data_IF_058762442327
#
_entry.id   IF_058762442327
#
_cell.length_a   1.000
_cell.length_b   1.000
_cell.length_c   1.000
_cell.angle_alpha   90.00
_cell.angle_beta   90.00
_cell.angle_gamma   90.00
#
_symmetry.space_group_name_H-M   'P 1'
#
loop_
_entity.id
_entity.type
_entity.pdbx_description
1 polymer ?
#
# COMPACT_ATOMS: atom_id res chain seq x y z
N UNK A 1 18.56 5.34 -23.81
CA UNK A 1 18.47 6.01 -22.10
C UNK A 1 19.26 5.04 -21.24
N UNK A 2 20.18 5.02 -20.40
CA UNK A 2 20.45 4.07 -19.75
C UNK A 2 19.45 3.89 -18.41
N UNK A 3 19.02 2.59 -18.20
CA UNK A 3 18.10 1.82 -17.25
C UNK A 3 17.99 2.88 -15.99
N UNK A 4 19.39 3.54 -15.27
CA UNK A 4 19.72 4.24 -14.13
C UNK A 4 18.83 5.91 -14.01
N UNK A 5 19.22 6.09 -15.53
CA UNK A 5 19.14 7.93 -16.04
C UNK A 5 17.28 8.01 -15.76
N UNK A 6 16.38 6.48 -16.39
CA UNK A 6 15.36 6.21 -16.44
C UNK A 6 14.28 5.96 -14.87
N UNK A 7 14.89 5.52 -14.10
CA UNK A 7 14.89 5.30 -12.78
C UNK A 7 15.00 6.05 -11.22
N UNK A 8 15.71 7.49 -11.83
CA UNK A 8 16.16 8.95 -11.06
C UNK A 8 15.02 10.02 -12.34
N UNK A 9 14.80 9.93 -12.92
CA UNK A 9 13.86 10.65 -13.37
C UNK A 9 12.70 10.22 -12.97
N UNK A 10 11.86 8.89 -13.17
CA UNK A 10 10.61 8.69 -12.40
C UNK A 10 10.84 8.94 -11.20
N UNK A 11 12.01 9.17 -10.12
CA UNK A 11 12.05 8.91 -8.83
C UNK A 11 11.51 10.92 -8.36
N UNK A 12 12.24 11.31 -9.46
CA UNK A 12 12.86 13.16 -9.53
C UNK A 12 11.07 13.49 -9.44
N UNK A 13 10.55 13.12 -10.70
CA UNK A 13 9.45 13.33 -11.46
C UNK A 13 8.14 13.12 -10.54
N UNK A 14 8.05 12.02 -9.83
CA UNK A 14 7.00 11.09 -8.59
C UNK A 14 6.89 11.95 -7.31
N UNK A 15 8.29 12.01 -6.77
CA UNK A 15 8.27 12.31 -5.28
C UNK A 15 7.91 13.70 -4.84
N UNK A 16 8.60 15.03 -5.63
CA UNK A 16 7.90 16.15 -5.11
C UNK A 16 6.68 16.20 -5.43
N UNK A 17 5.38 15.75 -6.04
CA UNK A 17 3.97 16.23 -5.97
C UNK A 17 3.50 15.14 -4.74
N UNK A 18 4.29 14.14 -4.79
CA UNK A 18 3.66 13.40 -3.48
C UNK A 18 3.86 14.03 -1.94
N UNK A 19 5.36 14.44 -2.00
CA UNK A 19 5.48 15.39 -1.22
C UNK A 19 4.73 16.78 -0.67
N UNK A 20 4.78 17.33 -2.01
CA UNK A 20 3.78 18.32 -2.03
C UNK A 20 2.48 18.33 -1.50
N UNK A 21 1.84 17.13 -1.96
CA UNK A 21 0.59 16.17 -1.79
C UNK A 21 0.19 16.32 0.02
N UNK A 22 1.27 15.53 0.38
CA UNK A 22 1.53 15.33 1.92
C UNK A 22 1.41 16.53 2.64
N UNK A 23 2.10 17.56 2.38
CA UNK A 23 2.71 18.80 3.15
C UNK A 23 1.58 19.57 2.82
N UNK A 24 0.87 19.63 1.70
CA UNK A 24 -0.03 21.32 1.51
C UNK A 24 -1.31 20.84 1.05
N UNK A 25 -1.39 19.70 0.52
CA UNK A 25 -2.93 19.10 -0.06
C UNK A 25 -3.56 18.41 0.97
N UNK A 26 -4.07 19.09 2.16
CA UNK A 26 -4.89 18.44 3.14
C UNK A 26 -6.43 17.84 2.33
N UNK A 27 -7.34 17.11 2.58
CA UNK A 27 -8.44 17.03 2.20
C UNK A 27 -8.30 16.62 0.71
N UNK A 28 -9.31 17.11 0.08
CA UNK A 28 -10.01 16.49 -1.39
C UNK A 28 -8.23 16.13 -2.69
N UNK A 29 -7.61 17.72 -2.52
CA UNK A 29 -6.87 17.40 -3.23
C UNK A 29 -5.56 15.91 -3.19
N UNK A 30 -5.61 15.43 -1.82
CA UNK A 30 -4.86 14.74 -1.44
C UNK A 30 -5.35 13.44 -1.69
N UNK A 31 -6.93 13.27 -1.74
CA UNK A 31 -7.69 12.52 -1.74
C UNK A 31 -7.79 12.10 -3.29
N UNK A 32 -7.93 12.87 -3.72
CA UNK A 32 -7.47 12.75 -5.61
C UNK A 32 -6.33 12.40 -5.95
N UNK A 33 -5.18 12.63 -5.17
CA UNK A 33 -4.29 12.06 -6.15
C UNK A 33 -4.13 10.54 -5.51
N UNK A 34 -4.48 9.94 -4.25
CA UNK A 34 -4.38 8.67 -3.57
C UNK A 34 -5.48 8.01 -4.51
N UNK A 35 -6.18 8.62 -4.74
CA UNK A 35 -7.52 8.02 -5.17
C UNK A 35 -7.39 7.45 -7.09
N UNK A 36 -5.98 8.60 -7.61
CA UNK A 36 -5.70 8.21 -9.00
C UNK A 36 -4.49 6.97 -8.87
N UNK A 37 -3.97 7.08 -7.79
CA UNK A 37 -3.07 5.56 -7.74
C UNK A 37 -4.16 4.41 -7.71
N UNK A 38 -4.88 4.85 -6.63
CA UNK A 38 -6.15 3.09 -6.88
C UNK A 38 -6.44 2.71 -8.19
N UNK A 39 -6.98 3.67 -8.40
CA UNK A 39 -7.68 3.42 -9.90
C UNK A 39 -6.58 3.15 -10.93
N UNK A 40 -5.37 3.18 -10.90
CA UNK A 40 -3.94 3.02 -11.68
C UNK A 40 -3.77 1.36 -11.52
N UNK A 41 -3.55 1.26 -9.87
CA UNK A 41 -2.83 0.17 -9.47
C UNK A 41 -3.98 -1.05 -9.62
N UNK A 42 -5.53 -0.41 -9.67
CA UNK A 42 -6.73 -1.25 -9.62
C UNK A 42 -6.36 -1.82 -11.54
N UNK A 43 -6.63 -0.80 -12.33
CA UNK A 43 -6.20 -1.33 -13.40
C UNK A 43 -5.21 -2.29 -13.54
N UNK A 44 -3.59 -1.91 -13.56
CA UNK A 44 -2.60 -3.51 -13.03
C UNK A 44 -3.31 -4.62 -12.63
N UNK A 45 -4.02 -4.63 -11.49
CA UNK A 45 -3.94 -5.88 -10.89
C UNK A 45 -5.43 -6.67 -11.58
N UNK A 46 -6.03 -5.84 -12.19
CA UNK A 46 -7.46 -6.86 -13.24
C UNK A 46 -6.84 -6.88 -13.81
N UNK A 47 -5.90 -6.60 -14.72
CA UNK A 47 -5.45 -7.02 -15.88
C UNK A 47 -4.68 -8.34 -15.93
N UNK A 48 -4.00 -8.52 -15.00
CA UNK A 48 -2.45 -9.35 -14.14
C UNK A 48 -4.08 -10.97 -14.60
N UNK A 49 -5.26 -10.48 -14.04
CA UNK A 49 -5.83 -11.61 -13.46
C UNK A 49 -7.24 -12.01 -14.26
N UNK A 50 -7.68 -11.04 -15.25
CA UNK A 50 -8.80 -10.96 -15.94
C UNK A 50 -8.86 -10.98 -17.39
N UNK A 51 -9.08 -11.68 -18.41
CA UNK A 51 -8.62 -11.42 -19.82
C UNK A 51 -9.97 -10.54 -20.31
N UNK A 52 -11.11 -10.35 -20.04
CA UNK A 52 -12.26 -9.71 -20.66
C UNK A 52 -12.13 -8.41 -20.08
N UNK A 53 -12.49 -7.16 -20.92
CA UNK A 53 -12.76 -5.88 -20.81
C UNK A 53 -13.37 -5.73 -19.58
N UNK A 54 -14.52 -6.45 -19.83
CA UNK A 54 -16.38 -6.39 -18.99
C UNK A 54 -15.60 -6.43 -17.25
N UNK A 55 -15.27 -7.31 -17.04
CA UNK A 55 -14.49 -7.79 -16.25
C UNK A 55 -13.41 -6.93 -15.35
N UNK A 56 -12.25 -6.58 -16.23
CA UNK A 56 -11.24 -5.55 -15.78
C UNK A 56 -11.88 -4.17 -15.17
N UNK A 57 -12.80 -3.54 -16.20
CA UNK A 57 -13.52 -2.37 -15.74
C UNK A 57 -14.59 -2.63 -14.58
N UNK A 58 -15.50 -3.59 -14.46
CA UNK A 58 -15.97 -3.68 -13.32
C UNK A 58 -15.43 -3.55 -12.32
N UNK A 59 -14.31 -4.57 -11.83
CA UNK A 59 -13.46 -4.91 -11.40
C UNK A 59 -12.63 -3.30 -10.25
N UNK A 60 -12.16 -2.53 -11.65
CA UNK A 60 -11.78 -1.05 -11.88
C UNK A 60 -12.85 -0.02 -10.97
N UNK A 61 -14.08 0.11 -11.00
CA UNK A 61 -15.32 0.69 -10.52
C UNK A 61 -15.69 0.53 -9.55
N UNK A 62 -15.78 -0.92 -9.19
CA UNK A 62 -16.00 -1.76 -7.27
C UNK A 62 -14.91 -1.14 -6.67
N UNK A 63 -13.47 -0.92 -6.92
CA UNK A 63 -12.60 -0.74 -6.30
C UNK A 63 -12.30 0.62 -5.89
N UNK A 64 -12.67 2.06 -6.94
CA UNK A 64 -12.88 3.08 -6.90
C UNK A 64 -14.07 3.43 -6.02
N UNK A 65 -15.49 2.64 -6.40
CA UNK A 65 -16.46 2.39 -5.36
C UNK A 65 -15.64 2.69 -3.99
N UNK A 66 -15.33 1.66 -3.56
CA UNK A 66 -14.76 1.21 -1.99
C UNK A 66 -13.81 2.48 -2.30
N UNK A 67 -13.46 3.11 -2.23
CA UNK A 67 -12.20 3.97 -2.25
C UNK A 67 -12.70 5.12 -1.66
N UNK A 68 -13.94 5.46 -2.76
CA UNK A 68 -14.62 6.83 -2.71
C UNK A 68 -15.28 6.81 -1.61
N UNK A 69 -16.54 5.66 -1.01
CA UNK A 69 -16.84 5.00 0.04
C UNK A 69 -16.29 5.63 1.55
N UNK A 70 -14.90 4.79 1.64
CA UNK A 70 -13.91 4.94 2.01
C UNK A 70 -13.86 5.96 2.98
N UNK A 71 -13.77 6.77 2.31
CA UNK A 71 -13.02 8.35 2.27
C UNK A 71 -14.27 9.28 2.60
N UNK A 72 -15.76 8.93 1.97
CA UNK A 72 -16.43 9.69 2.12
C UNK A 72 -17.51 9.41 3.71
N UNK A 73 -17.11 8.26 4.12
CA UNK A 73 -18.80 7.99 5.06
C UNK A 73 -17.97 7.76 6.44
N UNK A 74 -18.56 8.35 7.11
CA UNK A 74 -18.28 8.07 8.78
C UNK A 74 -17.61 6.43 9.02
N UNK A 75 -16.69 6.31 9.73
CA UNK A 75 -15.89 4.98 10.14
C UNK A 75 -17.19 4.07 10.07
N UNK A 76 -17.84 3.60 10.73
CA UNK A 76 -18.68 2.67 11.00
C UNK A 76 -19.68 2.23 9.66
N UNK A 77 -19.92 3.62 8.88
CA UNK A 77 -20.97 3.40 7.47
C UNK A 77 -19.67 2.25 6.46
N UNK A 78 -18.06 3.07 6.71
CA UNK A 78 -17.11 2.71 5.72
C UNK A 78 -17.24 1.38 5.54
N UNK A 79 -16.92 0.38 6.91
CA UNK A 79 -16.94 -0.85 6.82
C UNK A 79 -18.19 -1.65 6.07
N UNK A 80 -19.68 -0.97 5.93
CA UNK A 80 -20.23 -1.77 5.63
C UNK A 80 -20.55 -0.94 4.26
N UNK A 81 -19.69 0.05 3.30
CA UNK A 81 -19.63 0.12 2.31
C UNK A 81 -18.84 -0.76 1.78
N UNK A 82 -17.42 -1.04 2.66
CA UNK A 82 -16.64 -2.54 1.71
C UNK A 82 -17.02 -3.68 1.59
N UNK A 83 -18.20 -3.77 2.12
CA UNK A 83 -18.73 -5.26 2.42
C UNK A 83 -19.92 -5.48 1.56
N UNK A 84 -20.68 -4.13 0.94
CA UNK A 84 -21.38 -3.62 -0.25
C UNK A 84 -20.45 -4.04 -1.50
N UNK A 85 -19.08 -3.62 -1.06
CA UNK A 85 -18.51 -3.15 -2.41
C UNK A 85 -17.90 -4.62 -3.16
N UNK A 86 -17.28 -5.53 -2.09
CA UNK A 86 -17.06 -7.50 -1.85
C UNK A 86 -18.52 -7.98 -2.24
N UNK A 87 -19.50 -7.96 -1.46
CA UNK A 87 -20.73 -8.39 -2.13
C UNK A 87 -20.99 -7.98 -4.02
N UNK A 88 -20.70 -6.65 -4.10
CA UNK A 88 -20.93 -6.30 -5.61
C UNK A 88 -19.95 -7.02 -6.67
N UNK A 89 -19.13 -7.23 -6.06
CA UNK A 89 -18.13 -7.85 -7.06
C UNK A 89 -18.36 -9.41 -6.99
N UNK A 90 -18.60 -9.90 -6.02
CA UNK A 90 -19.05 -11.45 -6.30
C UNK A 90 -20.13 -11.65 -7.05
N UNK A 91 -21.17 -10.79 -6.60
CA UNK A 91 -22.11 -10.86 -7.62
C UNK A 91 -22.09 -10.61 -9.42
N UNK A 92 -21.04 -10.03 -9.36
CA UNK A 92 -20.66 -9.85 -10.85
C UNK A 92 -20.70 -10.99 -11.98
N UNK A 93 -19.82 -12.01 -10.70
CA UNK A 93 -19.15 -13.41 -11.29
C UNK A 93 -20.82 -14.48 -11.46
N UNK A 94 -21.71 -13.83 -10.85
CA UNK A 94 -22.72 -14.81 -10.53
C UNK A 94 -23.55 -15.21 -11.76
N UNK A 95 -23.79 -14.60 -12.97
CA UNK A 95 -24.32 -14.40 -13.93
C UNK A 95 -23.06 -14.89 -15.81
N UNK A 96 -22.00 -15.62 -14.93
CA UNK A 96 -20.85 -15.85 -15.85
C UNK A 96 -20.96 -16.97 -16.37
N UNK A 97 -20.72 -17.78 -17.46
CA UNK A 97 -20.91 -18.92 -18.28
C UNK A 97 -19.82 -19.87 -17.52
N UNK A 98 -18.89 -19.29 -17.16
CA UNK A 98 -17.88 -19.84 -16.82
C UNK A 98 -18.09 -21.23 -15.54
N UNK A 99 -17.11 -21.89 -15.77
CA UNK A 99 -16.62 -23.07 -14.49
C UNK A 99 -17.59 -22.67 -13.22
N UNK A 100 -18.10 -23.38 -11.99
CA UNK A 100 -18.48 -22.63 -10.46
C UNK A 100 -16.95 -22.37 -9.92
N UNK A 101 -15.84 -22.99 -10.27
CA UNK A 101 -15.11 -23.09 -9.72
C UNK A 101 -14.03 -21.50 -10.33
N UNK A 102 -14.07 -21.67 -11.02
CA UNK A 102 -13.55 -20.02 -12.13
C UNK A 102 -14.29 -18.99 -11.35
N UNK A 103 -15.69 -19.06 -11.08
CA UNK A 103 -16.78 -17.70 -11.08
C UNK A 103 -16.25 -17.82 -9.72
N UNK A 104 -15.99 -18.34 -8.71
CA UNK A 104 -15.92 -18.70 -7.27
C UNK A 104 -14.50 -17.73 -6.84
N UNK A 105 -13.29 -18.14 -7.80
CA UNK A 105 -12.02 -17.50 -7.68
C UNK A 105 -12.08 -16.04 -8.53
N UNK A 106 -13.03 -15.79 -9.66
CA UNK A 106 -13.10 -14.22 -10.26
C UNK A 106 -13.44 -13.77 -9.09
N UNK A 107 -14.80 -13.85 -8.36
CA UNK A 107 -15.27 -13.37 -7.88
C UNK A 107 -14.07 -12.79 -6.22
N UNK A 108 -13.60 -13.70 -5.71
CA UNK A 108 -12.37 -13.79 -4.90
C UNK A 108 -11.52 -12.95 -4.74
N UNK A 109 -10.67 -12.93 -6.64
CA UNK A 109 -10.00 -12.11 -6.69
C UNK A 109 -10.14 -10.75 -6.98
N UNK A 110 -11.79 -10.32 -7.41
CA UNK A 110 -12.39 -9.31 -7.35
C UNK A 110 -12.60 -8.58 -6.13
N UNK A 111 -13.07 -9.44 -5.38
CA UNK A 111 -13.03 -8.61 -3.76
C UNK A 111 -11.80 -8.66 -3.13
N UNK A 112 -11.09 -9.23 -3.16
CA UNK A 112 -9.17 -9.22 -2.97
C UNK A 112 -8.49 -7.55 -3.53
N UNK A 113 -8.68 -7.29 -4.69
CA UNK A 113 -8.39 -6.16 -4.96
C UNK A 113 -9.39 -5.05 -4.70
N UNK A 114 -10.52 -5.23 -4.86
CA UNK A 114 -11.51 -3.82 -4.19
C UNK A 114 -11.06 -3.76 -2.59
N UNK A 115 -10.85 -4.48 -1.57
CA UNK A 115 -10.37 -4.21 -0.34
C UNK A 115 -8.99 -3.84 -0.14
N UNK A 116 -7.91 -4.93 -0.89
CA UNK A 116 -6.32 -4.65 -0.76
C UNK A 116 -6.30 -2.92 -1.37
N UNK A 117 -6.26 -2.76 -2.61
CA UNK A 117 -6.36 -1.32 -3.01
C UNK A 117 -7.54 -0.23 -2.85
N UNK A 118 -8.77 -0.50 -3.41
CA UNK A 118 -9.45 0.47 -2.72
C UNK A 118 -9.87 0.63 -1.46
N UNK A 119 -10.03 -0.32 -0.10
CA UNK A 119 -9.80 -0.05 1.57
C UNK A 119 -8.72 0.23 1.47
N UNK A 120 -7.57 -0.01 1.30
CA UNK A 120 -5.74 -0.21 2.27
C UNK A 120 -5.94 1.67 1.78
N UNK A 121 -5.87 1.79 0.60
CA UNK A 121 -5.43 3.16 -0.05
C UNK A 121 -6.64 4.34 0.44
N UNK A 122 -8.18 4.19 0.84
CA UNK A 122 -8.73 5.26 1.35
C UNK A 122 -8.46 5.33 2.81
N UNK A 123 -7.42 4.74 3.55
CA UNK A 123 -7.00 5.15 4.99
C UNK A 123 -5.91 6.56 5.18
N UNK A 124 -5.18 6.29 3.80
CA UNK A 124 -4.64 7.69 3.87
C UNK A 124 -5.10 9.17 4.15
N UNK A 125 -6.15 9.20 2.99
CA UNK A 125 -6.78 10.50 3.70
C UNK A 125 -7.34 10.64 4.30
N UNK A 126 -7.78 9.66 5.07
CA UNK A 126 -8.42 9.76 6.58
C UNK A 126 -7.36 9.86 7.60
N UNK A 127 -6.26 9.39 7.38
CA UNK A 127 -4.69 9.46 8.50
C UNK A 127 -4.51 11.28 7.95
N UNK A 128 -4.83 11.94 6.64
CA UNK A 128 -4.48 13.10 6.49
C UNK A 128 -5.13 14.47 7.17
N UNK A 129 -6.87 13.77 7.55
CA UNK A 129 -7.45 14.21 8.33
C UNK A 129 -7.17 13.77 10.07
N UNK A 130 -6.15 13.52 10.00
CA UNK A 130 -5.78 13.26 11.71
C UNK A 130 -5.24 14.30 12.63
N UNK A 131 -4.77 14.70 13.94
CA UNK A 131 -3.92 15.56 14.16
C UNK A 131 -2.27 15.15 13.82
N UNK A 132 -1.71 16.18 13.30
CA UNK A 132 -0.54 15.82 12.98
C UNK A 132 -0.65 14.72 11.82
N UNK A 133 -1.83 14.73 10.67
CA UNK A 133 -1.84 13.26 10.11
C UNK A 133 -0.74 13.45 9.02
N UNK A 134 -0.21 14.76 8.55
CA UNK A 134 1.20 14.58 7.77
C UNK A 134 1.89 13.99 7.78
N UNK A 135 2.62 13.99 9.42
CA UNK A 135 3.65 13.65 10.00
C UNK A 135 3.42 12.29 10.42
N UNK A 136 2.18 11.84 10.37
CA UNK A 136 2.00 10.52 10.88
C UNK A 136 2.07 9.74 9.35
N UNK A 137 1.67 10.09 7.83
CA UNK A 137 1.94 9.87 7.07
C UNK A 137 3.56 9.85 6.32
N UNK A 138 4.40 10.42 6.73
CA UNK A 138 5.87 11.05 6.69
C UNK A 138 6.40 9.95 7.22
N UNK A 139 6.09 9.60 8.87
CA UNK A 139 6.81 8.98 9.51
C UNK A 139 6.34 6.90 8.94
N UNK A 140 5.01 6.61 7.84
CA UNK A 140 4.85 5.61 7.34
C UNK A 140 5.97 5.80 5.92
N UNK A 141 6.02 6.70 5.33
CA UNK A 141 7.31 6.77 4.16
C UNK A 141 8.19 6.58 4.92
N UNK A 142 8.62 7.08 5.21
CA UNK A 142 10.78 7.01 6.16
C UNK A 142 10.37 5.45 6.31
N UNK A 143 9.33 4.84 7.02
CA UNK A 143 9.38 3.64 7.82
C UNK A 143 9.67 2.53 6.70
N UNK A 144 9.08 2.28 5.75
CA UNK A 144 8.38 1.93 4.70
C UNK A 144 9.74 1.95 3.74
N UNK A 145 10.18 3.32 3.35
CA UNK A 145 11.52 3.03 2.50
C UNK A 145 13.02 2.81 2.81
N UNK A 146 12.75 3.19 4.25
CA UNK A 146 14.14 2.95 5.01
C UNK A 146 14.27 1.34 4.94
N UNK A 147 12.72 0.79 5.59
CA UNK A 147 12.98 -0.74 5.80
C UNK A 147 13.26 -1.35 4.57
N UNK A 148 12.73 -0.88 2.91
CA UNK A 148 13.02 -1.23 1.89
C UNK A 148 14.23 -1.46 1.57
N UNK A 149 15.05 -0.16 1.68
CA UNK A 149 16.70 0.12 1.10
C UNK A 149 17.65 -0.50 2.38
N UNK A 150 17.71 -0.57 3.47
CA UNK A 150 18.19 -1.25 4.39
C UNK A 150 18.09 -2.99 3.91
N UNK A 151 16.90 -3.33 3.73
CA UNK A 151 16.50 -4.64 3.71
C UNK A 151 17.53 -5.19 2.19
N UNK A 152 17.18 -4.62 1.09
CA UNK A 152 18.19 -5.07 -0.10
C UNK A 152 19.99 -5.00 0.34
N UNK A 153 20.55 -3.48 0.69
CA UNK A 153 21.69 -3.34 1.45
C UNK A 153 21.97 -4.61 2.26
N UNK A 154 21.12 -4.79 3.29
CA UNK A 154 21.85 -6.11 4.60
C UNK A 154 21.56 -7.09 3.29
N UNK A 155 20.26 -7.64 3.23
CA UNK A 155 20.72 -8.99 2.29
C UNK A 155 21.35 -9.01 1.14
N UNK A 156 21.92 -8.32 0.42
CA UNK A 156 22.71 -8.26 -0.97
C UNK A 156 24.43 -8.54 0.32
N UNK A 157 24.26 -8.14 1.10
CA UNK A 157 25.91 -8.20 1.81
C UNK A 157 26.01 -9.01 2.91
N UNK A 158 24.95 -9.44 3.64
CA UNK A 158 24.97 -10.76 4.67
C UNK A 158 23.83 -11.59 4.51
N UNK A 159 22.95 -11.59 3.57
CA UNK A 159 21.95 -12.88 3.14
C UNK A 159 22.53 -13.91 2.80
N UNK A 160 21.94 -15.17 3.75
CA UNK A 160 21.97 -16.54 3.68
C UNK A 160 21.43 -16.69 3.16
N UNK A 161 20.23 -16.97 3.80
CA UNK A 161 18.58 -17.85 4.01
C UNK A 161 17.38 -16.83 3.18
N UNK A 162 16.87 -17.77 2.20
CA UNK A 162 16.23 -16.95 1.44
C UNK A 162 14.71 -16.77 2.09
N UNK A 163 14.28 -15.74 2.25
CA UNK A 163 12.82 -15.45 2.76
C UNK A 163 11.51 -16.26 2.66
N UNK A 164 11.70 -16.13 1.14
CA UNK A 164 10.32 -16.45 0.43
C UNK A 164 10.88 -16.96 -1.09
N UNK A 165 11.63 -18.53 -1.17
CA UNK A 165 12.26 -19.04 -2.56
C UNK A 165 11.12 -18.96 -3.66
N UNK A 166 9.99 -19.52 -3.01
CA UNK A 166 8.82 -19.69 -4.18
C UNK A 166 8.64 -18.52 -4.57
N UNK A 167 8.32 -16.96 -3.93
CA UNK A 167 7.87 -16.23 -4.30
C UNK A 167 8.50 -14.95 -4.72
N UNK A 168 9.56 -14.76 -3.82
CA UNK A 168 10.47 -13.24 -4.26
C UNK A 168 12.20 -14.42 -3.55
N UNK A 169 12.72 -14.99 -4.45
CA UNK A 169 13.96 -15.83 -4.24
C UNK A 169 15.11 -14.95 -4.04
N UNK A 170 15.02 -13.78 -4.31
CA UNK A 170 16.09 -12.49 -3.93
C UNK A 170 15.53 -12.00 -2.83
N UNK A 171 14.85 -11.92 -1.91
CA UNK A 171 14.51 -11.66 -0.53
C UNK A 171 15.09 -12.43 0.79
N UNK A 172 15.69 -11.98 1.49
CA UNK A 172 16.52 -12.38 2.47
C UNK A 172 15.96 -12.67 4.11
N UNK A 173 16.05 -13.56 5.09
CA UNK A 173 16.13 -13.42 6.49
C UNK A 173 16.70 -12.39 7.00
N UNK A 174 17.88 -12.32 6.94
CA UNK A 174 19.31 -10.72 7.31
C UNK A 174 18.37 -9.88 6.60
N UNK A 175 18.11 -9.61 5.58
CA UNK A 175 17.82 -8.46 4.70
C UNK A 175 16.55 -8.12 5.33
N UNK A 176 15.39 -8.96 5.96
CA UNK A 176 14.12 -8.43 6.32
C UNK A 176 14.60 -7.87 8.01
N UNK A 177 15.79 -8.54 8.77
CA UNK A 177 15.86 -8.19 10.20
C UNK A 177 16.50 -6.78 9.45
N UNK A 178 17.46 -7.14 9.22
CA UNK A 178 18.36 -5.59 8.79
C UNK A 178 17.23 -4.57 8.43
N UNK A 179 16.00 -4.37 7.38
CA UNK A 179 15.02 -3.45 7.21
C UNK A 179 14.24 -3.21 8.02
N UNK A 180 13.71 -4.08 9.20
CA UNK A 180 12.84 -4.19 10.27
C UNK A 180 13.80 -3.05 11.08
N UNK A 181 15.25 -3.15 11.37
CA UNK A 181 15.78 -2.31 12.04
C UNK A 181 16.21 -1.08 12.12
N UNK A 182 16.26 -1.06 10.37
CA UNK A 182 16.23 0.17 9.73
C UNK A 182 14.80 1.33 10.17
N UNK A 183 13.65 0.43 9.92
CA UNK A 183 12.10 1.10 10.05
C UNK A 183 12.24 1.42 11.38
N UNK A 184 12.48 1.17 12.36
CA UNK A 184 12.31 1.18 13.78
C UNK A 184 13.71 2.61 14.09
N UNK A 185 14.37 2.37 13.38
CA UNK A 185 15.83 3.11 14.10
C UNK A 185 15.36 4.71 13.51
N UNK A 186 15.46 4.86 11.93
CA UNK A 186 14.96 5.86 11.09
C UNK A 186 13.40 6.16 11.49
N UNK A 187 12.20 5.95 11.19
CA UNK A 187 11.36 6.34 12.07
C UNK A 187 10.52 6.57 13.58
N UNK A 188 12.02 5.83 14.76
CA UNK A 188 12.11 6.43 16.06
C UNK A 188 12.83 7.87 15.94
N UNK A 189 13.22 8.28 14.90
CA UNK A 189 13.99 9.52 14.82
C UNK A 189 13.48 10.36 14.37
N UNK A 190 12.62 9.83 13.31
CA UNK A 190 11.87 10.87 12.40
C UNK A 190 10.93 11.46 13.68
N UNK A 191 10.07 10.57 14.51
CA UNK A 191 9.24 10.68 15.26
C UNK A 191 9.98 11.69 16.27
N UNK A 192 11.00 11.73 16.81
CA UNK A 192 11.42 12.14 18.01
C UNK A 192 11.82 13.91 17.57
N UNK A 193 11.45 13.75 15.93
CA UNK A 193 11.73 15.25 15.51
C UNK A 193 10.24 16.41 15.39
N UNK A 194 9.77 15.45 14.94
CA UNK A 194 8.22 16.06 13.89
C UNK A 194 6.83 15.39 14.54
N UNK A 195 7.09 14.55 15.70
CA UNK A 195 6.54 13.79 16.48
C UNK A 195 6.47 14.06 17.50
N UNK A 196 6.70 15.21 18.30
CA UNK A 196 7.44 15.17 19.66
C UNK A 196 6.10 15.03 21.16
N UNK A 197 4.58 14.99 20.77
CA UNK A 197 3.32 14.78 21.35
C UNK A 197 3.48 13.21 21.51
N UNK A 198 3.74 12.54 20.65
CA UNK A 198 3.78 11.39 20.99
C UNK A 198 4.98 10.38 21.75
N UNK A 199 4.63 9.21 22.79
CA UNK A 199 5.80 8.74 23.21
C UNK A 199 6.78 8.38 22.56
N UNK A 200 7.81 8.03 22.90
CA UNK A 200 9.02 7.66 22.11
C UNK A 200 8.88 5.87 21.81
N UNK A 201 8.34 5.28 22.85
CA UNK A 201 8.50 3.71 23.14
C UNK A 201 7.18 3.62 21.75
N UNK A 202 5.97 4.49 21.97
CA UNK A 202 4.92 4.20 20.81
C UNK A 202 5.45 4.36 19.10
N UNK A 203 6.06 5.44 18.99
CA UNK A 203 6.85 5.82 17.71
C UNK A 203 7.23 4.46 17.16
N UNK A 204 8.42 3.98 18.22
CA UNK A 204 9.28 3.03 17.95
C UNK A 204 8.46 1.79 17.87
N UNK A 205 7.63 1.67 18.43
CA UNK A 205 6.29 0.05 18.10
C UNK A 205 5.76 1.07 16.74
N UNK A 206 5.23 2.12 16.51
CA UNK A 206 4.28 2.27 15.51
C UNK A 206 5.40 2.17 13.95
N UNK A 207 6.95 2.75 13.96
CA UNK A 207 7.77 2.24 13.21
C UNK A 207 7.56 1.13 12.72
N UNK A 208 8.12 0.01 13.56
CA UNK A 208 7.92 -1.43 13.52
C UNK A 208 7.20 -2.08 12.95
N UNK A 209 5.80 -1.88 13.46
CA UNK A 209 4.38 -2.85 12.78
C UNK A 209 4.32 -2.24 11.23
N UNK A 210 4.57 -0.50 11.08
CA UNK A 210 4.27 0.07 10.06
C UNK A 210 5.27 -0.94 8.85
N UNK A 211 6.72 -0.69 9.23
CA UNK A 211 7.48 -1.53 8.25
C UNK A 211 7.41 -3.16 8.47
N UNK A 212 6.85 -3.97 8.96
CA UNK A 212 6.69 -5.07 8.82
C UNK A 212 5.22 -5.29 8.37
N UNK A 213 4.45 -4.36 8.09
CA UNK A 213 3.64 -4.63 7.40
C UNK A 213 3.79 -4.02 5.66
N UNK A 214 4.72 -3.33 5.56
CA UNK A 214 5.59 -2.77 4.18
C UNK A 214 5.78 -3.87 3.58
N UNK A 215 7.02 -5.02 4.39
CA UNK A 215 7.40 -5.97 3.72
C UNK A 215 6.18 -7.35 3.64
N UNK A 216 5.84 -7.45 4.36
CA UNK A 216 4.01 -8.43 4.54
C UNK A 216 3.78 -7.71 2.99
N UNK A 217 3.44 -6.65 2.32
CA UNK A 217 2.92 -6.08 1.50
C UNK A 217 3.62 -6.48 -0.02
N UNK A 218 4.67 -6.28 -0.25
CA UNK A 218 5.67 -6.22 -1.06
C UNK A 218 5.67 -7.59 -1.50
N UNK A 219 5.87 -8.75 -0.13
CA UNK A 219 6.04 -10.01 -0.52
C UNK A 219 4.37 -10.70 -1.18
N UNK A 220 3.57 -9.88 -0.31
CA UNK A 220 2.33 -10.03 -1.04
C UNK A 220 1.57 -9.68 -2.68
N UNK A 221 2.21 -8.99 -3.01
CA UNK A 221 2.29 -8.69 -4.39
C UNK A 221 3.11 -9.18 -5.27
N UNK A 222 4.59 -9.48 -4.48
CA UNK A 222 4.96 -11.00 -5.15
C UNK A 222 4.22 -12.04 -5.77
N UNK A 223 3.48 -12.33 -4.17
CA UNK A 223 2.45 -13.45 -4.26
C UNK A 223 1.29 -13.19 -5.78
N UNK A 224 1.03 -12.29 -5.64
CA UNK A 224 0.27 -12.31 -6.68
C UNK A 224 0.39 -12.11 -8.07
N UNK A 225 1.29 -11.78 -8.50
CA UNK A 225 2.38 -11.81 -9.53
C UNK A 225 2.75 -12.56 -9.75
N UNK A 226 3.41 -13.78 -9.37
CA UNK A 226 3.77 -15.26 -9.28
C UNK A 226 2.36 -16.11 -9.90
N UNK A 227 1.19 -16.24 -8.62
CA UNK A 227 -0.08 -16.67 -9.12
C UNK A 227 -0.42 -16.04 -10.50
N UNK A 228 -0.46 -14.96 -10.88
CA UNK A 228 -0.66 -14.31 -12.37
C UNK A 228 0.11 -14.79 -13.76
N UNK A 229 1.25 -15.40 -13.03
CA UNK A 229 2.01 -15.63 -14.16
C UNK A 229 3.10 -14.91 -14.42
N UNK A 230 3.46 -13.69 -13.96
CA UNK A 230 3.71 -12.30 -14.75
C UNK A 230 5.05 -11.91 -13.44
N UNK A 231 6.01 -11.46 -14.15
CA UNK A 231 6.62 -11.02 -12.97
C UNK A 231 6.84 -9.41 -12.47
N UNK A 232 6.20 -8.41 -13.53
CA UNK A 232 5.66 -7.24 -13.47
C UNK A 232 3.78 -6.36 -13.45
N UNK A 233 3.59 -6.21 -12.51
CA UNK A 233 2.21 -5.73 -12.46
C UNK A 233 1.59 -4.80 -13.86
N UNK A 234 2.43 -4.42 -14.56
CA UNK A 234 2.38 -3.30 -15.81
C UNK A 234 3.65 -2.53 -15.72
N UNK A 235 3.86 -1.95 -17.20
CA UNK A 235 4.53 -0.87 -18.22
C UNK A 235 4.51 0.30 -18.04
N UNK A 236 3.21 1.04 -16.94
CA UNK A 236 3.38 2.10 -16.94
C UNK A 236 3.92 3.44 -16.51
N UNK A 237 4.89 2.85 -16.01
CA UNK A 237 6.01 3.59 -15.69
C UNK A 237 7.78 3.17 -16.08
N UNK A 238 8.03 4.19 -17.30
CA UNK A 238 9.00 3.62 -17.94
C UNK A 238 10.46 3.24 -17.05
N UNK A 239 10.76 1.50 -17.45
CA UNK A 239 12.20 1.26 -16.38
C UNK A 239 11.54 0.72 -15.01
N UNK A 240 10.56 1.06 -14.47
CA UNK A 240 9.80 0.78 -13.01
C UNK A 240 9.18 -0.18 -13.01
N UNK A 241 7.99 -0.77 -13.85
CA UNK A 241 7.40 -1.39 -13.95
C UNK A 241 5.73 -1.12 -13.61
N UNK A 242 4.92 -1.78 -13.11
CA UNK A 242 3.70 -0.84 -12.67
C UNK A 242 3.59 0.20 -11.99
N UNK A 243 2.63 1.08 -11.18
CA UNK A 243 2.24 1.55 -10.54
C UNK A 243 1.99 0.73 -9.36
N UNK A 244 1.53 -0.54 -9.18
CA UNK A 244 1.37 -1.32 -8.07
C UNK A 244 2.51 -2.26 -7.79
N UNK A 245 3.85 -1.74 -8.82
CA UNK A 245 4.75 -2.29 -8.21
C UNK A 245 5.77 -1.34 -7.62
N UNK A 246 5.23 -0.22 -7.51
CA UNK A 246 5.71 1.13 -6.74
C UNK A 246 5.48 1.33 -5.04
N UNK A 247 4.32 0.95 -4.94
CA UNK A 247 3.27 1.07 -3.82
C UNK A 247 2.84 0.13 -3.15
N UNK A 248 3.05 -1.41 -3.12
CA UNK A 248 3.00 -2.54 -2.63
C UNK A 248 2.81 -2.27 -1.71
N UNK A 249 4.51 -1.84 -0.59
CA UNK A 249 4.79 -1.87 0.56
C UNK A 249 3.60 -0.48 1.21
N UNK A 250 3.59 0.56 0.38
CA UNK A 250 2.76 1.49 1.14
C UNK A 250 1.07 1.32 1.13
N UNK A 251 0.64 0.41 0.25
CA UNK A 251 -0.85 -0.35 -0.06
C UNK A 251 -1.05 -0.75 1.44
N UNK A 252 -0.52 -2.20 2.16
CA UNK A 252 -0.46 -2.83 2.91
C UNK A 252 -0.21 -2.26 4.22
N UNK A 253 1.16 -1.05 4.78
CA UNK A 253 1.15 0.19 5.42
C UNK A 253 -0.17 0.87 5.66
N UNK A 254 -0.95 1.40 4.99
CA UNK A 254 -1.98 1.93 5.10
C UNK A 254 -2.44 2.21 6.63
N UNK A 255 -3.29 0.91 6.36
CA UNK A 255 -4.08 0.54 7.36
C UNK A 255 -3.55 0.59 8.89
N UNK A 256 -2.75 -0.05 8.98
CA UNK A 256 -2.09 -0.21 9.97
C UNK A 256 -1.81 1.30 10.56
N UNK A 257 -0.89 2.25 9.84
CA UNK A 257 -0.42 3.42 10.17
C UNK A 257 -2.17 4.29 10.13
N UNK A 258 -2.86 4.10 9.92
CA UNK A 258 -3.95 4.97 10.41
C UNK A 258 -5.07 4.37 11.83
N UNK A 259 -4.12 3.18 12.26
CA UNK A 259 -4.86 2.94 13.59
C UNK A 259 -4.18 3.59 14.41
N UNK A 260 -2.68 3.06 14.10
CA UNK A 260 -1.50 3.41 14.74
C UNK A 260 -1.63 4.86 14.94
N UNK A 261 -1.75 6.00 14.13
CA UNK A 261 -1.96 7.35 14.17
C UNK A 261 -3.45 7.72 15.32
N UNK A 262 -5.15 7.14 15.42
CA UNK A 262 -5.93 6.67 15.69
C UNK A 262 -5.59 6.99 17.44
N UNK A 263 -5.03 5.56 17.53
CA UNK A 263 -4.55 5.44 18.83
C UNK A 263 -3.50 5.85 19.61
N UNK A 264 -2.89 6.70 18.70
CA UNK A 264 -1.33 7.48 19.59
C UNK A 264 -1.70 8.25 20.54
N UNK A 265 -0.77 7.65 21.60
CA UNK A 265 -1.33 8.39 22.97
C UNK A 265 0.02 9.68 23.15
N UNK A 266 -0.99 11.11 23.30
CA UNK A 266 -0.58 12.64 23.39
C UNK A 266 0.18 11.82 24.19
N UNK A 267 1.03 12.83 24.38
CA UNK A 267 2.42 12.57 25.36
C UNK A 267 1.74 14.23 26.25
N UNK A 268 1.27 13.92 26.92
CA UNK A 268 0.16 15.46 27.97
C UNK A 268 -1.49 15.10 27.77
N UNK A 269 -1.73 14.88 28.84
CA UNK A 269 -3.07 14.57 29.24
C UNK A 269 -4.53 15.39 28.86
N UNK A 270 -5.35 14.56 28.51
CA UNK A 270 -6.59 14.87 28.46
C UNK A 270 -6.92 15.66 29.25
N UNK A 271 -7.07 17.52 28.77
CA UNK A 271 -7.25 18.41 29.53
C UNK A 271 -8.66 18.71 29.10
#
# INVERSE_FOLDING_TARGET
MNVLRKRILTAVVLLPPLLGAVLYGKGWPFALLVGTVAVLCAGEYFRMFFSTARDRWSGVAVTGLVYLFGILLPFRAAGAAVLCGVALAAFHFLAGEESPVERARGAALAALGAVYIGGFLSTYPRTIDLPAGDRWILLGLVSVFAGDTFAYFVGKRFGKRPLSPKISPGKTVEGAVGGLAASIALGTGYGALFLPGVLPGFVSLASAVVGMAGQAGDLFESLLKRAAGVKDSGTLLPGHGGMFDRVDAVIAAGPVLYLLALLAPLAGGRG
#
